data_IF_519174576299
#
_entry.id   IF_519174576299
#
_cell.length_a   1.000
_cell.length_b   1.000
_cell.length_c   1.000
_cell.angle_alpha   90.00
_cell.angle_beta   90.00
_cell.angle_gamma   90.00
#
_symmetry.space_group_name_H-M   'P 1'
#
loop_
_entity.id
_entity.type
_entity.pdbx_description
1 polymer ?
#
# COMPACT_ATOMS: atom_id res chain seq x y z
N UNK A 1 20.44 6.55 -19.55
CA UNK A 1 19.63 5.57 -19.27
C UNK A 1 18.47 6.38 -18.72
N UNK A 2 17.02 5.84 -18.91
CA UNK A 2 16.41 6.29 -19.01
C UNK A 2 15.45 5.72 -17.44
N UNK A 3 14.75 6.84 -16.78
CA UNK A 3 14.40 6.10 -15.55
C UNK A 3 13.35 5.15 -15.66
N UNK A 4 12.93 4.56 -14.56
CA UNK A 4 11.90 3.31 -14.52
C UNK A 4 10.79 3.96 -15.02
N UNK A 5 9.84 5.30 -14.40
CA UNK A 5 9.08 5.75 -14.66
C UNK A 5 8.42 6.03 -15.90
N UNK A 6 9.36 6.44 -16.70
CA UNK A 6 9.22 6.68 -17.83
C UNK A 6 9.05 5.46 -18.81
N UNK A 7 9.37 4.53 -18.72
CA UNK A 7 9.19 3.23 -19.50
C UNK A 7 8.14 2.49 -20.02
N UNK A 8 7.62 2.70 -21.12
CA UNK A 8 5.93 2.49 -21.32
C UNK A 8 6.49 0.58 -21.60
N UNK A 9 4.91 0.08 -20.44
CA UNK A 9 4.91 -1.16 -20.17
C UNK A 9 5.27 -1.92 -21.80
N UNK A 10 5.75 -3.12 -22.06
CA UNK A 10 6.10 -3.95 -23.17
C UNK A 10 4.42 -4.60 -23.35
N UNK A 11 3.95 -4.65 -24.65
CA UNK A 11 2.65 -4.66 -24.99
C UNK A 11 2.57 -6.53 -25.42
N UNK A 12 1.71 -6.85 -24.14
CA UNK A 12 1.33 -7.84 -23.91
C UNK A 12 0.57 -9.05 -24.74
N UNK A 13 0.49 -9.31 -25.41
CA UNK A 13 -0.21 -10.46 -26.43
C UNK A 13 -0.48 -11.65 -25.16
N UNK A 14 -2.32 -12.32 -25.21
CA UNK A 14 -2.01 -13.54 -25.03
C UNK A 14 -2.98 -13.65 -25.61
N UNK A 15 -2.95 -15.39 -26.40
CA UNK A 15 -4.04 -15.71 -27.05
C UNK A 15 -4.60 -15.48 -28.23
N UNK A 16 -3.46 -14.66 -28.67
CA UNK A 16 -3.87 -13.51 -30.25
C UNK A 16 -4.37 -12.50 -29.96
N UNK A 17 -4.89 -12.19 -28.59
CA UNK A 17 -5.24 -10.64 -28.21
C UNK A 17 -4.42 -10.09 -27.84
N UNK A 18 -5.16 -8.94 -27.93
CA UNK A 18 -4.07 -7.60 -27.74
C UNK A 18 -4.18 -7.20 -25.89
N UNK A 19 -3.78 -7.57 -24.89
CA UNK A 19 -4.12 -6.66 -23.72
C UNK A 19 -4.15 -5.34 -23.44
N UNK A 20 -5.25 -4.32 -23.19
CA UNK A 20 -4.96 -3.34 -22.89
C UNK A 20 -4.20 -2.96 -21.93
N UNK A 21 -3.38 -1.55 -21.80
CA UNK A 21 -2.57 -1.57 -20.34
C UNK A 21 -3.02 -1.58 -19.58
N UNK A 22 -2.52 -1.77 -18.15
CA UNK A 22 -3.07 -1.43 -16.59
C UNK A 22 -3.13 0.20 -16.50
N UNK A 23 -4.56 0.61 -16.42
CA UNK A 23 -4.86 2.11 -16.07
C UNK A 23 -4.75 2.46 -14.76
N UNK A 24 -4.54 3.14 -14.37
CA UNK A 24 -4.58 3.37 -12.60
C UNK A 24 -5.84 3.80 -12.39
N UNK A 25 -6.51 2.91 -11.54
CA UNK A 25 -8.26 3.37 -11.37
C UNK A 25 -8.56 3.57 -9.96
N UNK A 26 -9.43 4.37 -9.39
CA UNK A 26 -9.65 4.75 -7.90
C UNK A 26 -9.63 3.34 -6.97
N UNK A 27 -10.57 2.68 -7.52
CA UNK A 27 -10.06 1.27 -7.23
C UNK A 27 -8.87 0.19 -7.27
N UNK A 28 -8.20 0.21 -7.94
CA UNK A 28 -6.42 0.05 -7.71
C UNK A 28 -6.14 0.61 -6.55
N UNK A 29 -6.22 1.97 -6.40
CA UNK A 29 -5.64 2.94 -5.18
C UNK A 29 -6.48 2.71 -3.72
N UNK A 30 -7.40 2.48 -4.00
CA UNK A 30 -8.65 1.70 -2.35
C UNK A 30 -7.91 0.53 -2.20
N UNK A 31 -7.96 -0.65 -3.09
CA UNK A 31 -7.21 -1.93 -2.84
C UNK A 31 -5.82 -2.25 -2.45
N UNK A 32 -4.74 -0.75 -2.70
CA UNK A 32 -3.45 -0.48 -2.37
C UNK A 32 -3.80 -0.14 -0.95
N UNK A 33 -4.83 0.93 -0.55
CA UNK A 33 -4.72 0.97 0.49
C UNK A 33 -4.88 0.21 1.47
N UNK A 34 -6.04 -0.34 1.13
CA UNK A 34 -6.26 -1.66 2.00
C UNK A 34 -5.33 -2.91 1.86
N UNK A 35 -4.59 -3.53 0.80
CA UNK A 35 -4.32 -4.41 1.25
C UNK A 35 -2.22 -4.07 1.86
N UNK A 36 -2.23 -2.73 1.83
CA UNK A 36 -0.75 -2.42 2.23
C UNK A 36 -1.02 -1.14 3.59
N UNK A 37 -2.06 -0.41 3.58
CA UNK A 37 -2.36 0.73 4.57
C UNK A 37 -3.00 -0.47 5.88
N UNK A 38 -3.91 -1.12 5.37
CA UNK A 38 -4.38 -1.81 6.85
C UNK A 38 -2.99 -2.87 7.71
N UNK A 39 -2.42 -3.75 6.68
CA UNK A 39 -1.14 -4.64 7.40
C UNK A 39 -0.08 -3.78 8.11
N UNK A 40 -0.07 -2.23 7.80
CA UNK A 40 0.97 -1.47 7.99
C UNK A 40 0.00 -0.96 9.37
N UNK A 41 -0.92 -0.61 9.57
CA UNK A 41 -1.45 0.01 10.67
C UNK A 41 -1.82 -0.73 11.87
N UNK A 42 -1.83 -2.31 11.52
CA UNK A 42 -1.98 -3.38 12.74
C UNK A 42 -0.76 -3.70 12.96
N UNK A 43 0.45 -3.79 12.36
CA UNK A 43 1.96 -3.75 12.99
C UNK A 43 2.41 -2.48 13.97
N UNK A 44 1.45 -1.04 13.05
CA UNK A 44 2.18 -0.14 13.92
C UNK A 44 1.13 0.60 15.08
N UNK A 45 -0.45 -0.24 15.34
CA UNK A 45 -0.91 -0.57 16.72
C UNK A 45 0.09 -1.31 17.78
N UNK A 46 0.04 -2.22 17.19
CA UNK A 46 1.23 -3.63 17.84
C UNK A 46 2.27 -2.84 18.68
N UNK A 47 2.85 -2.39 17.84
CA UNK A 47 3.99 -1.11 18.37
C UNK A 47 3.82 -0.33 19.12
N UNK A 48 3.30 0.84 19.13
CA UNK A 48 2.16 1.19 19.66
C UNK A 48 2.05 0.77 20.96
N UNK A 49 1.44 0.10 20.84
CA UNK A 49 0.61 -1.07 21.89
C UNK A 49 1.78 -1.52 22.93
N UNK A 50 2.63 -1.85 22.48
CA UNK A 50 4.34 -2.60 23.20
C UNK A 50 4.87 -1.13 23.74
N UNK A 51 4.79 0.04 23.53
CA UNK A 51 5.47 1.35 23.69
C UNK A 51 4.75 1.71 24.90
N UNK A 52 3.29 1.28 24.80
CA UNK A 52 2.30 2.49 25.89
C UNK A 52 2.68 1.15 26.85
N UNK A 53 2.84 -0.42 27.21
CA UNK A 53 2.79 -1.01 28.05
C UNK A 53 4.22 -0.78 28.71
N UNK A 54 5.37 -0.08 27.73
CA UNK A 54 6.77 0.02 28.66
C UNK A 54 6.92 1.15 29.25
N UNK A 55 6.32 2.40 28.52
CA UNK A 55 6.84 3.52 28.82
C UNK A 55 5.56 4.55 29.57
N UNK A 56 4.71 3.65 29.46
CA UNK A 56 3.37 4.22 30.03
C UNK A 56 2.90 5.62 29.63
N UNK A 57 3.19 5.88 28.67
CA UNK A 57 2.80 7.08 27.74
C UNK A 57 2.35 6.76 26.34
N UNK A 58 0.88 7.29 26.49
CA UNK A 58 0.24 7.41 25.68
C UNK A 58 0.94 7.46 24.01
N UNK A 59 1.05 6.82 23.05
CA UNK A 59 1.77 6.81 21.86
C UNK A 59 1.27 6.53 20.85
N UNK A 60 0.75 7.29 19.42
CA UNK A 60 0.37 6.71 18.29
C UNK A 60 -1.32 6.56 17.85
N UNK A 61 -1.41 5.93 17.08
CA UNK A 61 -3.13 6.02 16.26
C UNK A 61 -4.22 5.72 17.89
N UNK A 62 -3.81 4.79 18.94
CA UNK A 62 -4.52 5.02 20.15
C UNK A 62 -4.54 6.22 20.97
N UNK A 63 -3.84 7.21 20.45
CA UNK A 63 -4.20 8.49 21.32
C UNK A 63 -5.03 9.51 20.91
N UNK A 64 -5.96 9.46 19.86
CA UNK A 64 -6.44 9.58 19.07
C UNK A 64 -8.06 9.54 19.55
N UNK A 65 -8.26 8.44 19.95
CA UNK A 65 -9.61 7.92 20.53
C UNK A 65 -9.20 7.71 22.11
#
# INVERSE_FOLDING_TARGET
MRPFWKRRPPLQTLAGHRIAPPRPTLWAGFWLLVYVGVPVMLVASVLDGVVQLTTGRCTGWWCWF
#
